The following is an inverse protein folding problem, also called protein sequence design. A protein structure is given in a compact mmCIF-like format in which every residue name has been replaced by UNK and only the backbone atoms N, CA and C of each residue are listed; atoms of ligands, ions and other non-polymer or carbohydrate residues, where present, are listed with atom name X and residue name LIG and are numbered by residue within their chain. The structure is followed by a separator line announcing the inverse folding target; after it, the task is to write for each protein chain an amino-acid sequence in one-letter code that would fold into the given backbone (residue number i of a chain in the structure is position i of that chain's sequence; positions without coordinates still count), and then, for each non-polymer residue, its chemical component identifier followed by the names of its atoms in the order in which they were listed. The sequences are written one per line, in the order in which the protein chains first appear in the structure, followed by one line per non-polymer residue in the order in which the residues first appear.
data_IF_809961913510
#
_entry.id   IF_809961913510
#
_cell.length_a   1.000
_cell.length_b   1.000
_cell.length_c   1.000
_cell.angle_alpha   90.00
_cell.angle_beta   90.00
_cell.angle_gamma   90.00
#
_symmetry.space_group_name_H-M   'P 1'
#
loop_
_entity.id
_entity.type
_entity.pdbx_description
1 polymer ?
#
# COMPACT_ATOMS: atom_id res chain seq x y z
N UNK A 1 -35.16 8.80 0.48
CA UNK A 1 -34.54 8.06 -0.36
C UNK A 1 -35.61 6.87 -0.99
N UNK A 2 -35.21 6.84 -1.89
CA UNK A 2 -35.72 5.27 -3.15
C UNK A 2 -34.40 4.45 -3.04
N UNK A 3 -35.19 3.48 -1.90
CA UNK A 3 -33.85 2.10 -2.26
C UNK A 3 -33.90 1.75 -2.79
N UNK A 4 -34.74 1.34 -3.34
CA UNK A 4 -34.91 -0.09 -4.77
C UNK A 4 -33.76 0.71 -6.12
N UNK A 5 -34.37 2.17 -6.08
CA UNK A 5 -33.53 3.18 -7.23
C UNK A 5 -31.86 3.10 -6.92
N UNK A 6 -32.15 3.13 -5.61
CA UNK A 6 -30.44 2.98 -4.52
C UNK A 6 -30.06 1.70 -5.36
N UNK A 7 -30.88 0.85 -5.03
CA UNK A 7 -30.22 -0.42 -5.39
C UNK A 7 -29.39 -0.77 -6.71
N UNK A 8 -30.57 -0.48 -7.32
CA UNK A 8 -30.24 -0.84 -9.38
C UNK A 8 -28.82 -0.48 -9.57
N UNK A 9 -28.76 1.49 -9.15
CA UNK A 9 -27.58 1.82 -9.50
C UNK A 9 -26.46 1.27 -8.78
N UNK A 10 -26.54 0.79 -7.23
CA UNK A 10 -25.17 0.18 -6.78
C UNK A 10 -24.86 -1.00 -7.88
N UNK A 11 -25.97 -1.94 -7.62
CA UNK A 11 -25.21 -2.58 -8.72
C UNK A 11 -24.77 -2.45 -10.10
N UNK A 12 -24.89 -1.30 -10.62
CA UNK A 12 -23.89 -0.63 -11.78
C UNK A 12 -23.10 -0.55 -11.77
N UNK A 13 -22.46 -0.69 -10.39
CA UNK A 13 -20.91 -0.53 -9.75
C UNK A 13 -20.41 -2.08 -9.99
N UNK A 14 -19.61 -2.84 -11.22
CA UNK A 14 -19.00 -3.74 -11.55
C UNK A 14 -18.53 -5.06 -10.07
N UNK A 15 -17.77 -4.10 -9.29
CA UNK A 15 -17.64 -5.12 -8.14
C UNK A 15 -18.20 -5.61 -7.00
N UNK A 16 -19.37 -4.65 -7.11
CA UNK A 16 -20.57 -4.81 -5.75
C UNK A 16 -21.71 -5.39 -6.40
N UNK A 17 -22.15 -6.67 -5.20
CA UNK A 17 -23.34 -7.08 -4.62
C UNK A 17 -24.15 -6.27 -3.80
N UNK A 18 -25.76 -6.26 -4.08
CA UNK A 18 -26.58 -5.91 -3.14
C UNK A 18 -27.80 -6.62 -2.60
N UNK A 19 -27.71 -6.80 -1.52
CA UNK A 19 -28.73 -7.49 -1.06
C UNK A 19 -29.88 -6.97 -0.65
N UNK A 20 -31.33 -6.64 -1.02
CA UNK A 20 -32.00 -5.84 -0.33
C UNK A 20 -32.92 -7.04 0.83
N UNK A 21 -33.16 -6.50 1.96
CA UNK A 21 -33.70 -7.18 3.07
C UNK A 21 -35.05 -7.06 3.05
N UNK A 22 -35.56 -5.77 2.49
CA UNK A 22 -36.68 -5.11 2.93
C UNK A 22 -36.66 -3.94 4.32
N UNK A 23 -35.81 -4.30 5.34
CA UNK A 23 -35.90 -3.34 5.74
C UNK A 23 -34.21 -2.31 5.94
N UNK A 24 -33.69 -2.32 4.15
CA UNK A 24 -32.75 -1.59 4.13
C UNK A 24 -32.03 -2.72 3.02
N UNK A 25 -30.66 -2.10 2.39
CA UNK A 25 -29.69 -2.84 1.85
C UNK A 25 -28.15 -3.45 2.50
N UNK A 26 -27.75 -4.30 1.67
CA UNK A 26 -26.64 -4.67 2.51
C UNK A 26 -25.57 -4.70 1.09
N UNK A 27 -24.34 -3.77 1.06
CA UNK A 27 -23.81 -3.54 0.10
C UNK A 27 -22.63 -4.38 0.33
N UNK A 28 -21.99 -5.47 -0.51
CA UNK A 28 -20.93 -5.97 -0.73
C UNK A 28 -19.74 -5.38 -1.72
N UNK A 29 -18.72 -5.38 -1.51
CA UNK A 29 -17.30 -5.29 -3.06
C UNK A 29 -16.12 -6.51 -2.78
N UNK A 30 -16.88 -7.17 -4.12
CA UNK A 30 -15.70 -8.43 -4.27
C UNK A 30 -14.51 -7.76 -4.04
N UNK A 31 -13.54 -7.15 -3.99
CA UNK A 31 -11.97 -6.48 -3.41
C UNK A 31 -12.02 -6.61 -2.33
N UNK A 32 -13.11 -6.33 -1.19
CA UNK A 32 -13.07 -6.53 0.06
C UNK A 32 -14.20 -7.22 0.56
N UNK A 33 -13.92 -8.37 0.45
CA UNK A 33 -15.70 -9.38 0.83
C UNK A 33 -15.70 -9.59 1.77
N UNK A 34 -15.43 -8.87 3.21
CA UNK A 34 -15.63 -8.83 4.16
C UNK A 34 -16.21 -7.51 4.71
N UNK A 35 -15.99 -6.43 3.95
CA UNK A 35 -16.92 -5.43 4.22
C UNK A 35 -18.13 -5.27 3.80
N UNK A 36 -18.88 -5.22 4.80
CA UNK A 36 -20.15 -5.05 4.88
C UNK A 36 -20.59 -3.29 4.57
N UNK A 37 -21.78 -3.11 4.12
CA UNK A 37 -22.38 -1.80 3.64
C UNK A 37 -23.83 -1.95 4.25
N UNK A 38 -24.01 -1.51 5.22
CA UNK A 38 -25.77 -1.24 5.38
C UNK A 38 -26.61 0.18 5.33
N UNK A 39 -27.47 0.08 4.43
CA UNK A 39 -28.13 1.55 3.81
C UNK A 39 -29.36 0.67 4.88
N UNK A 40 -29.86 1.98 5.85
CA UNK A 40 -30.95 1.68 5.98
C UNK A 40 -32.12 2.70 5.64
N UNK A 41 -33.30 2.25 5.47
CA UNK A 41 -34.46 3.41 4.20
C UNK A 41 -34.51 5.04 4.77
N UNK A 42 -33.76 5.05 6.09
CA UNK A 42 -34.20 6.38 6.58
C UNK A 42 -32.48 7.71 6.05
N UNK A 43 -31.78 6.69 5.01
CA UNK A 43 -30.82 7.63 4.58
C UNK A 43 -29.60 7.09 5.35
N UNK A 44 -29.65 6.57 6.51
CA UNK A 44 -28.63 6.07 7.39
C UNK A 44 -27.45 4.82 7.17
N UNK A 45 -26.27 5.21 6.74
CA UNK A 45 -25.59 4.43 6.14
C UNK A 45 -24.31 4.29 7.46
N UNK A 46 -23.89 2.73 7.42
CA UNK A 46 -23.28 2.11 8.18
C UNK A 46 -22.28 0.91 7.65
N UNK A 47 -21.22 1.10 7.86
CA UNK A 47 -19.81 0.29 7.15
C UNK A 47 -19.17 -0.42 8.51
N UNK A 48 -19.06 -1.85 8.34
CA UNK A 48 -18.26 -2.64 9.03
C UNK A 48 -17.63 -3.74 8.23
N UNK A 49 -16.67 -4.00 8.52
CA UNK A 49 -15.76 -5.38 8.97
C UNK A 49 -16.56 -6.44 9.03
N UNK A 50 -16.92 -7.80 8.93
CA UNK A 50 -17.30 -8.74 8.86
C UNK A 50 -16.91 -9.95 8.80
N UNK A 51 -16.00 -11.00 10.16
CA UNK A 51 -15.58 -11.92 9.55
C UNK A 51 -15.75 -13.16 10.07
N UNK A 52 -16.47 -14.12 9.16
CA UNK A 52 -17.48 -15.08 9.33
C UNK A 52 -16.89 -16.26 9.97
N UNK A 53 -17.45 -17.34 10.73
CA UNK A 53 -16.68 -17.94 11.35
C UNK A 53 -15.45 -19.19 10.71
N UNK A 54 -14.72 -19.60 11.02
CA UNK A 54 -13.85 -20.26 10.44
C UNK A 54 -14.47 -22.01 9.97
N UNK A 55 -14.06 -22.10 8.93
CA UNK A 55 -14.82 -23.62 8.37
C UNK A 55 -13.83 -24.46 9.41
N UNK A 56 -14.48 -26.10 9.05
CA UNK A 56 -14.30 -26.87 9.81
C UNK A 56 -12.98 -27.18 10.04
N UNK A 57 -12.00 -26.61 9.00
CA UNK A 57 -10.37 -26.82 9.21
C UNK A 57 -9.79 -25.50 9.90
N UNK A 58 -10.62 -24.75 10.55
CA UNK A 58 -9.90 -23.52 10.68
C UNK A 58 -9.98 -22.33 9.99
N UNK A 59 -10.10 -22.81 8.71
CA UNK A 59 -10.01 -21.90 8.02
C UNK A 59 -11.05 -20.63 7.85
N UNK A 60 -11.12 -19.48 7.25
CA UNK A 60 -11.66 -18.11 6.60
C UNK A 60 -10.98 -18.48 5.34
N UNK A 61 -12.26 -18.26 3.92
CA UNK A 61 -11.45 -18.04 2.49
C UNK A 61 -11.04 -16.74 2.47
N UNK A 62 -9.44 -16.58 2.13
CA UNK A 62 -8.87 -15.60 1.89
C UNK A 62 -8.48 -14.71 2.81
N UNK A 63 -8.14 -16.06 3.89
CA UNK A 63 -7.14 -15.33 4.99
C UNK A 63 -6.38 -16.22 5.41
N UNK A 64 -4.72 -15.29 5.70
CA UNK A 64 -3.85 -15.93 6.17
C UNK A 64 -3.68 -16.73 7.44
N UNK A 65 -3.00 -17.64 7.82
CA UNK A 65 -2.83 -18.02 9.35
C UNK A 65 -2.81 -17.03 10.21
N UNK A 66 -1.64 -16.08 9.71
CA UNK A 66 -1.12 -14.69 10.72
C UNK A 66 -2.49 -14.25 10.71
N UNK A 67 -3.19 -13.88 9.59
CA UNK A 67 -4.49 -12.90 9.82
C UNK A 67 -5.66 -14.15 10.68
N UNK A 68 -5.88 -15.00 10.32
CA UNK A 68 -6.99 -16.10 11.30
C UNK A 68 -6.51 -15.98 13.14
N UNK A 69 -5.90 -15.46 12.71
CA UNK A 69 -5.10 -15.64 14.76
C UNK A 69 -5.62 -14.32 15.02
N UNK A 70 -5.36 -12.57 14.10
CA UNK A 70 -5.56 -11.80 14.24
C UNK A 70 -7.20 -11.41 14.56
N UNK A 71 -7.84 -12.37 13.23
CA UNK A 71 -9.51 -12.07 13.35
C UNK A 71 -10.08 -13.12 15.23
N UNK A 72 -8.88 -13.65 15.56
CA UNK A 72 -9.58 -14.75 16.69
C UNK A 72 -9.66 -13.46 18.16
N UNK A 73 -8.61 -12.86 17.59
CA UNK A 73 -8.97 -11.45 19.07
C UNK A 73 -9.47 -10.61 18.57
N UNK A 74 -10.32 -10.18 17.79
CA UNK A 74 -11.20 -9.16 17.64
C UNK A 74 -12.61 -9.60 18.35
N UNK A 75 -12.48 -9.05 19.40
CA UNK A 75 -14.37 -9.03 19.93
C UNK A 75 -15.28 -9.40 18.75
N UNK A 76 -15.99 -10.44 18.90
CA UNK A 76 -17.04 -10.41 17.96
C UNK A 76 -16.79 -10.47 16.88
N UNK A 77 -15.70 -10.53 16.16
CA UNK A 77 -15.26 -10.30 14.70
C UNK A 77 -15.51 -9.54 13.95
N UNK A 78 -16.37 -8.46 14.50
CA UNK A 78 -16.56 -7.31 13.80
C UNK A 78 -15.55 -6.26 13.81
N UNK A 79 -15.88 -5.31 13.31
CA UNK A 79 -15.20 -3.56 13.29
C UNK A 79 -16.03 -2.43 12.31
N UNK A 80 -16.57 -1.80 13.00
CA UNK A 80 -17.03 -0.67 12.92
C UNK A 80 -16.38 0.29 12.42
N UNK A 81 -16.81 1.01 11.24
CA UNK A 81 -15.78 1.73 10.70
C UNK A 81 -16.45 2.98 10.77
N UNK A 82 -18.00 3.20 11.28
CA UNK A 82 -18.53 4.47 11.44
C UNK A 82 -19.53 4.31 10.78
N UNK A 83 -20.62 5.46 10.77
CA UNK A 83 -22.16 5.98 10.57
C UNK A 83 -21.73 7.41 9.91
N UNK A 84 -22.55 7.19 8.76
CA UNK A 84 -22.59 8.41 8.15
C UNK A 84 -24.28 8.31 7.58
N UNK A 85 -24.73 9.77 7.15
CA UNK A 85 -25.97 10.32 7.11
C UNK A 85 -25.27 10.42 4.89
N UNK A 86 -26.27 9.78 4.29
CA UNK A 86 -26.16 9.77 2.68
C UNK A 86 -27.14 10.88 2.16
N UNK A 87 -26.68 11.81 1.37
CA UNK A 87 -27.73 12.49 0.68
C UNK A 87 -28.91 12.05 0.40
N UNK A 88 -29.82 12.89 0.32
CA UNK A 88 -30.94 12.55 -0.74
C UNK A 88 -31.35 12.31 -1.92
N UNK A 89 -30.28 13.13 -2.73
CA UNK A 89 -30.04 13.06 -4.11
C UNK A 89 -29.50 12.00 -3.86
N UNK A 90 -30.30 10.91 -5.21
CA UNK A 90 -29.81 9.56 -5.50
C UNK A 90 -28.23 9.26 -6.25
N UNK A 91 -27.90 10.53 -7.33
CA UNK A 91 -26.57 10.54 -7.88
C UNK A 91 -25.35 10.59 -6.69
N UNK A 92 -25.77 12.00 -5.61
CA UNK A 92 -24.83 12.30 -4.69
C UNK A 92 -24.41 11.16 -3.80
N UNK A 93 -25.69 10.23 -3.48
CA UNK A 93 -25.76 9.28 -2.56
C UNK A 93 -24.74 7.83 -3.13
N UNK A 94 -25.28 7.76 -4.48
CA UNK A 94 -24.54 6.48 -5.33
C UNK A 94 -23.06 6.73 -5.26
N UNK A 95 -22.47 8.24 -5.53
CA UNK A 95 -20.77 8.81 -5.44
C UNK A 95 -20.33 8.58 -4.35
N UNK A 96 -21.15 8.67 -3.46
CA UNK A 96 -20.78 8.69 -1.89
C UNK A 96 -20.35 6.97 -1.21
N UNK A 97 -21.02 6.50 -1.86
CA UNK A 97 -20.95 4.82 -1.93
C UNK A 97 -19.71 4.22 -2.31
N UNK A 98 -19.72 4.76 -3.35
CA UNK A 98 -18.46 4.65 -4.48
C UNK A 98 -17.11 4.95 -4.21
N UNK A 99 -17.05 6.10 -3.38
CA UNK A 99 -15.66 6.48 -2.73
C UNK A 99 -15.37 6.15 -1.76
N UNK A 100 -16.69 5.55 -1.00
CA UNK A 100 -15.81 4.98 0.62
C UNK A 100 -15.75 3.83 0.08
N UNK A 101 -16.36 3.12 -0.94
CA UNK A 101 -16.18 1.57 -1.24
C UNK A 101 -14.71 1.39 -1.64
N UNK A 102 -13.81 2.63 -2.80
CA UNK A 102 -12.89 2.57 -3.50
C UNK A 102 -11.89 2.96 -2.35
N UNK A 103 -11.58 4.06 -1.50
CA UNK A 103 -11.20 4.26 -0.40
C UNK A 103 -10.78 3.29 0.56
N UNK A 104 -11.98 2.22 1.06
CA UNK A 104 -11.94 0.85 1.99
C UNK A 104 -11.19 -0.16 0.72
N UNK A 105 -11.19 -0.79 -0.30
CA UNK A 105 -10.19 -1.12 -0.37
C UNK A 105 -9.24 -0.84 -1.42
N UNK A 106 -8.98 0.32 -1.03
CA UNK A 106 -7.60 0.90 -0.81
C UNK A 106 -6.59 0.97 -0.11
N UNK A 107 -7.43 0.86 1.01
CA UNK A 107 -7.16 1.20 2.86
C UNK A 107 -6.66 -0.52 3.03
N UNK A 108 -5.61 -0.44 4.28
CA UNK A 108 -5.23 -1.61 4.42
C UNK A 108 -6.51 -2.29 5.55
N UNK A 109 -6.64 -3.57 4.99
CA UNK A 109 -8.19 -4.51 6.00
C UNK A 109 -7.33 -3.98 7.33
N UNK A 110 -8.50 -4.17 7.85
CA UNK A 110 -8.46 -4.39 9.69
C UNK A 110 -7.18 -5.77 10.74
N UNK A 111 -7.39 -6.71 9.82
CA UNK A 111 -7.19 -8.10 10.01
C UNK A 111 -5.50 -7.89 10.13
N UNK A 112 -5.12 -7.11 9.12
CA UNK A 112 -3.68 -6.66 8.52
C UNK A 112 -2.81 -6.30 9.29
N UNK A 113 -3.26 -4.77 9.88
CA UNK A 113 -2.97 -4.16 10.92
C UNK A 113 -2.60 -5.24 12.58
N UNK A 114 -1.37 -5.32 11.93
CA UNK A 114 -0.56 -6.17 13.32
C UNK A 114 -0.31 -5.32 14.01
N UNK A 115 0.65 -5.69 15.20
CA UNK A 115 1.15 -4.97 16.24
C UNK A 115 2.29 -4.49 15.59
N UNK A 116 2.90 -3.32 15.78
CA UNK A 116 3.91 -3.11 15.01
C UNK A 116 5.63 -3.42 15.09
N UNK A 117 5.96 -4.13 13.97
CA UNK A 117 7.61 -4.63 14.09
C UNK A 117 8.54 -3.97 14.98
N UNK A 118 9.01 -4.65 15.81
CA UNK A 118 10.82 -3.98 15.72
C UNK A 118 11.47 -2.78 15.07
N UNK A 119 11.52 -1.58 15.25
CA UNK A 119 11.85 -1.01 14.45
C UNK A 119 13.00 -1.46 13.12
N UNK A 120 13.52 -2.07 13.68
CA UNK A 120 14.91 -2.57 12.71
C UNK A 120 14.19 -3.60 11.72
N UNK A 121 13.26 -4.38 12.09
CA UNK A 121 12.73 -5.36 10.98
C UNK A 121 11.59 -4.85 10.48
N UNK A 122 11.59 -3.19 10.57
CA UNK A 122 10.68 -1.69 9.58
C UNK A 122 11.88 -1.50 9.09
N UNK A 123 12.80 -1.28 9.22
CA UNK A 123 14.03 -0.59 8.87
C UNK A 123 14.63 -1.68 7.41
N UNK A 124 14.64 -2.73 7.99
CA UNK A 124 15.09 -3.83 7.02
C UNK A 124 13.80 -4.12 5.98
N UNK A 125 12.74 -4.46 6.54
CA UNK A 125 11.51 -4.31 5.42
C UNK A 125 11.82 -3.04 4.04
N UNK A 126 11.88 -1.69 4.71
CA UNK A 126 12.18 -0.53 3.90
C UNK A 126 13.34 -0.64 3.11
N UNK A 127 14.49 -1.10 3.52
CA UNK A 127 15.36 -1.40 2.69
C UNK A 127 15.47 -2.67 1.33
N UNK A 128 14.67 -3.80 1.87
CA UNK A 128 14.45 -4.56 1.24
C UNK A 128 13.24 -4.40 0.00
N UNK A 129 12.61 -3.86 0.23
CA UNK A 129 11.28 -3.15 -0.76
C UNK A 129 12.28 -2.04 -1.65
N UNK A 130 12.60 -1.38 -1.21
CA UNK A 130 13.41 -0.22 -2.13
C UNK A 130 14.41 -0.72 -3.15
N UNK A 131 14.49 -1.83 -2.78
CA UNK A 131 15.99 -2.24 -3.78
C UNK A 131 15.30 -3.47 -4.38
N UNK A 132 14.25 -4.13 -4.23
CA UNK A 132 13.16 -5.32 -4.81
C UNK A 132 12.85 -3.97 -6.17
N UNK A 133 12.48 -3.10 -5.68
CA UNK A 133 11.29 -1.90 -6.79
C UNK A 133 12.58 -1.14 -7.47
N UNK A 134 13.71 -0.76 -7.37
CA UNK A 134 15.03 -0.50 -8.40
C UNK A 134 15.40 -1.22 -9.13
N UNK A 135 15.51 -2.49 -8.82
CA UNK A 135 15.54 -4.17 -9.23
C UNK A 135 14.64 -4.00 -10.37
N UNK A 136 13.44 -4.00 -10.00
CA UNK A 136 12.41 -4.60 -10.77
C UNK A 136 12.53 -3.08 -12.17
N UNK A 137 12.55 -1.59 -11.59
CA UNK A 137 12.64 -0.84 -12.70
C UNK A 137 14.11 -1.12 -13.56
N UNK A 138 14.87 -1.69 -13.26
CA UNK A 138 16.15 -1.59 -14.10
C UNK A 138 15.87 -2.83 -15.03
N UNK A 139 15.28 -3.40 -13.97
CA UNK A 139 15.06 -5.16 -15.20
C UNK A 139 14.00 -4.64 -16.67
N UNK A 140 13.02 -3.67 -16.16
CA UNK A 140 11.82 -3.14 -17.20
C UNK A 140 12.69 -2.33 -17.98
N UNK A 141 13.54 -1.11 -17.65
CA UNK A 141 14.28 -0.56 -18.35
C UNK A 141 14.94 -1.34 -19.60
N UNK A 142 15.44 -2.14 -18.75
CA UNK A 142 16.73 -2.95 -20.05
C UNK A 142 15.85 -3.66 -20.82
N UNK A 143 14.53 -4.40 -20.46
CA UNK A 143 13.86 -4.82 -21.53
C UNK A 143 13.29 -4.05 -22.39
N UNK A 144 12.70 -3.03 -22.05
CA UNK A 144 12.38 -2.01 -23.37
C UNK A 144 13.53 -1.54 -23.86
N UNK A 145 15.00 -1.11 -23.75
CA UNK A 145 16.28 -1.19 -24.90
C UNK A 145 15.80 -2.16 -25.62
N UNK A 146 16.03 -3.66 -25.06
CA UNK A 146 16.45 -4.67 -25.78
C UNK A 146 15.31 -4.93 -26.96
N UNK A 147 14.27 -4.34 -26.39
CA UNK A 147 12.74 -4.65 -27.55
C UNK A 147 13.24 -3.07 -28.79
N UNK A 148 13.28 -1.74 -27.93
CA UNK A 148 13.84 -0.76 -28.85
C UNK A 148 14.71 -1.45 -29.92
N UNK A 149 15.86 -1.94 -29.69
CA UNK A 149 16.88 -2.33 -30.88
C UNK A 149 16.46 -3.68 -31.59
N UNK A 150 15.68 -4.20 -31.05
CA UNK A 150 15.31 -5.15 -32.15
C UNK A 150 14.02 -5.08 -32.95
N UNK A 151 13.89 -4.06 -32.65
CA UNK A 151 12.25 -2.93 -33.60
C UNK A 151 13.03 -2.51 -34.51
N UNK A 152 14.59 -1.72 -33.96
CA UNK A 152 15.45 -0.94 -34.86
C UNK A 152 15.95 -1.67 -36.13
N UNK A 153 16.51 -3.20 -35.06
CA UNK A 153 17.36 -3.99 -36.34
C UNK A 153 16.21 -5.05 -37.41
N UNK A 154 14.61 -4.48 -37.16
CA UNK A 154 13.93 -5.60 -37.69
C UNK A 154 13.30 -4.45 -38.68
N UNK A 155 13.52 -2.98 -38.45
CA UNK A 155 13.06 -1.76 -39.17
C UNK A 155 13.66 -1.83 -40.90
N UNK A 156 15.01 -2.51 -40.60
CA UNK A 156 15.94 -2.60 -41.76
C UNK A 156 16.41 -4.10 -42.76
N UNK A 157 15.08 -5.35 -42.52
CA UNK A 157 15.32 -5.92 -43.22
C UNK A 157 13.89 -6.74 -42.74
N UNK A 158 13.31 -7.00 -44.19
CA UNK A 158 11.99 -8.45 -44.40
C UNK A 158 12.74 -9.40 -43.89
N UNK A 159 12.29 -9.94 -42.24
CA UNK A 159 13.03 -11.51 -42.27
C UNK A 159 11.14 -11.88 -41.85
N UNK A 160 11.23 -13.05 -42.60
CA UNK A 160 9.93 -13.94 -42.21
C UNK A 160 10.04 -14.44 -41.42
N UNK A 161 8.70 -14.93 -40.91
CA UNK A 161 7.98 -14.91 -39.27
C UNK A 161 8.79 -16.71 -39.02
N UNK A 162 9.79 -16.52 -38.64
CA UNK A 162 10.03 -17.77 -37.54
C UNK A 162 8.71 -17.97 -36.85
N UNK A 163 7.90 -18.42 -37.27
CA UNK A 163 7.23 -19.50 -36.35
C UNK A 163 7.35 -20.61 -36.85
N UNK A 164 6.89 -21.27 -35.54
CA UNK A 164 7.05 -23.14 -34.85
C UNK A 164 8.58 -23.34 -34.73
N UNK A 165 9.47 -22.81 -33.79
CA UNK A 165 10.45 -23.24 -32.82
C UNK A 165 9.60 -23.29 -31.50
N UNK A 166 9.52 -24.85 -30.78
CA UNK A 166 8.95 -25.20 -30.15
C UNK A 166 10.20 -25.13 -29.11
N UNK A 167 9.89 -24.07 -27.74
CA UNK A 167 10.87 -23.84 -26.91
C UNK A 167 11.69 -25.20 -26.57
N UNK A 168 13.07 -25.33 -26.18
CA UNK A 168 13.26 -26.35 -25.45
C UNK A 168 13.18 -26.89 -23.74
N UNK A 169 13.83 -27.55 -23.58
CA UNK A 169 13.43 -28.30 -22.19
C UNK A 169 13.74 -27.02 -21.43
N UNK A 170 15.37 -27.04 -21.59
CA UNK A 170 16.28 -26.14 -20.90
C UNK A 170 15.52 -24.28 -20.73
N UNK A 171 14.75 -23.99 -22.58
CA UNK A 171 14.40 -22.67 -22.20
C UNK A 171 12.67 -23.04 -21.26
N UNK A 172 12.33 -24.03 -21.35
CA UNK A 172 10.88 -24.16 -20.46
C UNK A 172 11.25 -23.61 -19.01
N UNK A 173 12.66 -24.93 -18.43
CA UNK A 173 12.93 -24.55 -17.08
C UNK A 173 13.42 -23.09 -16.84
N UNK A 174 14.45 -22.48 -17.36
CA UNK A 174 14.72 -21.23 -17.20
C UNK A 174 13.51 -20.32 -17.12
N UNK A 175 12.53 -20.52 -18.14
CA UNK A 175 11.21 -19.54 -17.95
C UNK A 175 10.58 -19.95 -16.57
N UNK A 176 10.26 -21.08 -16.19
CA UNK A 176 9.39 -21.56 -15.03
C UNK A 176 10.38 -21.18 -13.67
N UNK A 177 12.02 -21.03 -13.92
CA UNK A 177 12.21 -20.68 -12.22
C UNK A 177 12.19 -18.80 -12.42
N UNK A 178 12.56 -18.45 -13.39
CA UNK A 178 12.27 -16.82 -13.72
C UNK A 178 10.87 -16.84 -13.12
N UNK A 179 9.77 -17.19 -13.70
CA UNK A 179 8.34 -17.18 -13.14
C UNK A 179 8.27 -17.43 -11.52
N UNK A 180 8.89 -18.15 -11.06
CA UNK A 180 8.27 -18.71 -9.74
C UNK A 180 9.76 -17.37 -8.91
N UNK A 181 10.36 -17.04 -9.26
CA UNK A 181 11.45 -15.96 -8.72
C UNK A 181 10.56 -14.72 -8.09
N UNK A 182 10.11 -14.36 -9.92
CA UNK A 182 9.45 -13.18 -9.69
C UNK A 182 8.14 -13.29 -8.83
N UNK A 183 7.62 -14.16 -8.58
CA UNK A 183 6.56 -14.44 -7.76
C UNK A 183 6.67 -14.29 -6.20
N UNK A 184 8.11 -14.90 -6.28
CA UNK A 184 8.75 -14.77 -4.58
C UNK A 184 8.87 -13.29 -4.44
N UNK A 185 9.26 -12.39 -5.49
CA UNK A 185 9.43 -11.10 -5.08
C UNK A 185 8.62 -10.45 -4.93
N UNK A 186 7.53 -10.60 -5.33
CA UNK A 186 6.08 -9.99 -5.36
C UNK A 186 5.59 -10.35 -4.46
N UNK A 187 6.08 -11.35 -3.52
CA UNK A 187 5.03 -11.72 -2.20
C UNK A 187 6.18 -10.81 -1.43
N UNK A 188 7.51 -10.99 -1.74
CA UNK A 188 8.25 -10.04 -0.61
C UNK A 188 7.58 -8.77 -0.47
N UNK A 189 7.72 -8.09 -1.69
CA UNK A 189 6.96 -6.31 -1.91
C UNK A 189 6.08 -6.57 -1.33
N UNK A 190 4.82 -7.28 -1.55
CA UNK A 190 3.56 -7.22 -0.62
C UNK A 190 3.69 -7.33 0.84
N UNK A 191 4.39 -8.44 1.36
CA UNK A 191 4.67 -8.44 2.88
C UNK A 191 5.38 -7.28 3.74
N UNK A 192 6.57 -6.34 2.59
CA UNK A 192 7.61 -5.22 3.02
C UNK A 192 6.59 -4.29 2.79
N UNK A 193 5.52 -3.95 2.34
CA UNK A 193 4.54 -3.04 2.40
C UNK A 193 3.56 -2.86 3.59
N UNK A 194 3.25 -4.32 3.72
CA UNK A 194 2.41 -4.44 5.13
C UNK A 194 3.21 -4.27 6.62
N UNK A 195 4.38 -4.33 6.59
CA UNK A 195 4.80 -3.89 7.68
C UNK A 195 5.33 -2.58 8.20
N UNK A 196 5.43 -2.18 6.38
CA UNK A 196 5.90 -0.61 6.69
C UNK A 196 4.61 0.03 7.41
N UNK A 197 3.22 -0.32 6.06
CA UNK A 197 2.33 0.79 6.35
C UNK A 197 1.77 0.16 8.00
N UNK A 198 2.30 -1.16 8.43
CA UNK A 198 1.83 -1.23 9.83
C UNK A 198 2.42 -0.38 10.95
N UNK A 199 3.57 0.14 10.52
CA UNK A 199 4.61 0.88 11.36
C UNK A 199 4.13 2.57 11.64
N UNK A 200 3.92 2.59 10.17
CA UNK A 200 3.42 4.04 9.88
C UNK A 200 2.14 4.02 10.19
N UNK A 201 0.97 3.26 10.68
CA UNK A 201 -0.06 3.16 11.30
C UNK A 201 0.04 3.58 13.38
N UNK A 202 1.05 4.21 13.57
CA UNK A 202 1.15 4.11 14.75
C UNK A 202 1.55 5.90 14.89
N UNK A 203 2.00 6.15 16.71
CA UNK A 203 2.05 7.65 16.75
C UNK A 203 3.25 7.90 15.89
N UNK A 204 4.32 7.15 16.19
CA UNK A 204 5.61 7.58 15.22
C UNK A 204 5.58 7.67 14.07
N UNK A 205 4.44 7.37 13.07
CA UNK A 205 5.23 6.99 11.91
C UNK A 205 5.14 8.44 10.85
N UNK A 206 5.35 9.62 11.23
CA UNK A 206 5.88 10.43 10.74
C UNK A 206 7.30 10.26 11.20
N UNK A 207 8.10 10.33 12.40
CA UNK A 207 9.26 10.15 13.17
C UNK A 207 9.99 8.70 12.33
N UNK A 208 9.54 7.58 11.73
CA UNK A 208 9.80 6.66 11.16
C UNK A 208 9.90 7.35 9.70
N UNK A 209 9.27 7.90 8.87
CA UNK A 209 9.41 8.24 7.84
C UNK A 209 10.66 9.05 7.34
N UNK A 210 11.04 9.96 8.69
CA UNK A 210 12.23 10.82 8.97
C UNK A 210 13.24 9.96 8.95
N UNK A 211 13.25 8.49 9.56
CA UNK A 211 14.88 7.99 9.85
C UNK A 211 14.84 7.43 8.48
N UNK A 212 13.54 7.16 7.58
CA UNK A 212 13.82 6.58 6.07
C UNK A 212 14.65 7.43 5.26
N UNK A 213 14.38 8.54 5.45
CA UNK A 213 14.76 10.11 4.75
C UNK A 213 16.67 9.91 5.43
N UNK A 214 16.09 10.00 6.58
CA UNK A 214 18.19 9.80 7.33
C UNK A 214 18.97 8.54 6.50
N UNK A 215 18.22 7.37 6.34
CA UNK A 215 18.87 6.33 6.04
C UNK A 215 19.50 6.28 4.83
N UNK A 216 18.41 7.23 3.60
CA UNK A 216 18.58 7.36 2.30
C UNK A 216 19.76 8.31 1.78
N UNK A 217 19.84 9.33 3.17
CA UNK A 217 21.21 10.25 3.13
C UNK A 217 22.31 9.54 3.60
N UNK A 218 22.33 8.66 4.22
CA UNK A 218 23.76 7.90 4.61
C UNK A 218 24.31 7.23 3.61
N UNK A 219 22.92 6.71 2.76
CA UNK A 219 23.79 5.18 1.81
C UNK A 219 23.86 6.44 0.59
N UNK A 220 23.52 7.13 0.67
CA UNK A 220 23.62 8.42 -1.31
C UNK A 220 25.15 8.90 -0.59
N UNK A 221 25.58 9.63 0.29
CA UNK A 221 26.59 10.21 1.14
C UNK A 221 27.18 9.23 1.22
N UNK A 222 27.49 8.06 1.15
CA UNK A 222 28.26 7.13 1.72
C UNK A 222 28.75 7.06 3.22
N UNK A 223 28.07 7.78 4.10
CA UNK A 223 28.30 7.57 5.55
C UNK A 223 27.57 6.72 5.87
N UNK A 224 28.60 5.29 5.95
CA UNK A 224 28.35 4.00 6.55
C UNK A 224 28.12 4.18 8.09
N UNK A 225 27.54 5.04 8.64
CA UNK A 225 27.81 4.91 10.40
C UNK A 225 26.41 4.02 10.42
N UNK A 226 27.13 3.02 11.06
CA UNK A 226 26.05 2.14 11.13
C UNK A 226 24.91 2.49 11.99
N UNK A 227 23.35 2.25 11.91
CA UNK A 227 22.21 2.28 12.24
C UNK A 227 22.28 3.27 13.45
N UNK A 228 22.85 4.28 13.97
CA UNK A 228 22.32 5.25 14.89
C UNK A 228 20.82 5.26 15.48
N UNK A 229 20.02 4.92 14.68
CA UNK A 229 18.87 5.46 14.89
C UNK A 229 17.96 4.00 15.58
N UNK A 230 18.98 3.09 16.43
CA UNK A 230 18.39 1.79 17.03
C UNK A 230 17.93 2.43 18.11
N UNK A 231 18.07 3.50 18.97
CA UNK A 231 17.91 4.17 20.43
C UNK A 231 16.85 5.30 20.09
N UNK A 232 15.99 5.45 20.81
CA UNK A 232 14.96 6.44 21.23
C UNK A 232 14.05 7.01 19.87
N UNK A 233 13.12 5.69 19.46
CA UNK A 233 11.38 5.55 19.14
C UNK A 233 10.83 4.96 19.99
N UNK A 234 10.10 5.67 21.45
CA UNK A 234 9.23 4.48 22.21
C UNK A 234 7.99 4.47 20.88
N UNK A 235 6.99 3.68 20.90
CA UNK A 235 5.96 3.27 20.41
C UNK A 235 4.37 4.36 20.97
N UNK A 236 4.61 5.13 21.63
CA UNK A 236 3.77 6.29 22.87
C UNK A 236 4.28 7.77 22.90
N UNK A 237 5.17 8.00 21.86
CA UNK A 237 5.29 9.71 21.86
C UNK A 237 5.22 10.61 20.23
N UNK A 238 4.59 11.41 20.67
CA UNK A 238 4.77 12.19 18.77
C UNK A 238 6.13 13.08 18.72
N UNK A 239 6.98 12.24 19.19
CA UNK A 239 8.76 13.30 19.28
C UNK A 239 8.82 13.08 17.66
N UNK A 240 8.93 14.81 17.20
CA UNK A 240 9.83 15.68 16.02
C UNK A 240 10.89 15.88 15.97
N UNK A 241 11.84 15.23 16.76
CA UNK A 241 13.01 15.42 16.98
C UNK A 241 14.14 14.74 15.98
N UNK A 242 13.24 13.62 15.27
CA UNK A 242 14.11 13.39 13.65
C UNK A 242 13.78 13.78 12.82
N UNK A 243 12.58 14.43 12.90
CA UNK A 243 12.35 15.42 11.13
C UNK A 243 13.20 16.40 11.65
N UNK A 244 13.43 16.90 12.41
CA UNK A 244 14.28 18.14 12.58
C UNK A 244 15.52 18.02 12.44
N UNK A 245 16.20 16.21 12.78
CA UNK A 245 17.39 15.97 12.91
C UNK A 245 17.80 15.30 11.13
N UNK A 246 16.69 14.75 10.63
CA UNK A 246 17.00 14.63 8.75
C UNK A 246 16.81 15.96 7.97
N UNK A 247 16.11 16.72 8.57
CA UNK A 247 16.16 18.63 7.64
C UNK A 247 17.53 19.34 8.33
N UNK A 248 18.25 19.01 9.33
CA UNK A 248 19.53 19.39 9.42
C UNK A 248 20.53 18.66 8.70
N UNK A 249 20.16 17.52 8.40
CA UNK A 249 21.07 16.67 7.57
C UNK A 249 21.11 16.92 6.58
N UNK A 250 19.70 17.15 5.67
CA UNK A 250 19.23 17.42 4.66
C UNK A 250 20.06 18.83 4.09
N UNK A 251 20.06 19.75 4.53
CA UNK A 251 20.38 21.12 4.66
C UNK A 251 22.00 21.50 4.65
N UNK A 252 22.50 20.38 5.53
CA UNK A 252 24.21 20.59 5.56
C UNK A 252 24.76 19.58 4.57
N UNK A 253 23.78 18.55 3.38
CA UNK A 253 24.51 17.92 2.44
C UNK A 253 24.43 18.80 1.28
N UNK A 254 25.69 18.87 0.68
CA UNK A 254 26.07 19.30 -0.20
C UNK A 254 26.72 17.79 -2.04
N UNK A 255 26.24 17.00 -1.43
CA UNK A 255 26.14 15.94 -2.34
C UNK A 255 25.36 16.00 -3.59
N UNK A 256 25.80 16.74 -4.79
CA UNK A 256 24.65 16.44 -5.90
C UNK A 256 24.35 15.39 -5.97
N UNK A 257 23.00 15.37 -6.66
CA UNK A 257 22.28 13.41 -7.04
C UNK A 257 22.67 13.43 -8.35
N UNK A 258 23.25 11.75 -8.37
CA UNK A 258 22.77 11.17 -10.09
C UNK A 258 21.71 10.76 -9.90
N UNK A 259 21.61 10.72 -11.57
CA UNK A 259 19.96 10.41 -12.00
C UNK A 259 19.89 9.21 -11.26
N UNK A 260 20.89 8.27 -11.03
CA UNK A 260 20.18 7.42 -10.33
C UNK A 260 19.62 7.33 -8.51
N UNK A 261 20.28 8.03 -8.09
CA UNK A 261 19.51 8.07 -6.85
C UNK A 261 18.63 9.34 -6.83
N UNK A 262 18.57 10.32 -8.07
CA UNK A 262 17.16 10.77 -7.85
C UNK A 262 15.63 9.84 -8.24
N UNK A 263 16.31 8.88 -9.29
CA UNK A 263 15.25 7.74 -9.84
C UNK A 263 14.56 7.11 -8.64
N UNK A 264 15.66 6.72 -7.42
CA UNK A 264 15.37 6.12 -6.40
C UNK A 264 14.68 7.36 -5.10
N UNK A 265 15.06 8.28 -4.72
CA UNK A 265 14.24 9.11 -4.20
C UNK A 265 12.76 9.99 -4.72
N UNK A 266 12.88 9.39 -5.95
CA UNK A 266 11.56 9.26 -6.97
C UNK A 266 10.34 8.73 -6.04
N UNK A 267 11.09 7.12 -6.46
CA UNK A 267 10.31 6.09 -6.12
C UNK A 267 9.83 5.93 -4.50
N UNK A 268 11.23 6.36 -3.78
CA UNK A 268 10.83 6.00 -2.28
C UNK A 268 9.60 7.27 -1.87
N UNK A 269 9.51 8.13 -2.73
CA UNK A 269 8.92 9.45 -2.15
C UNK A 269 7.26 8.45 -2.73
N UNK A 270 6.91 8.27 -4.01
CA UNK A 270 5.97 7.74 -4.38
C UNK A 270 5.38 6.54 -3.57
N UNK A 271 6.55 5.81 -3.42
CA UNK A 271 5.84 4.25 -2.54
C UNK A 271 5.84 4.74 -0.97
N UNK A 272 6.38 5.88 -0.32
CA UNK A 272 5.89 6.39 1.00
C UNK A 272 4.77 7.23 0.77
N UNK A 273 4.48 8.07 0.14
CA UNK A 273 2.77 8.37 -0.48
C UNK A 273 1.74 7.49 -0.51
N UNK A 274 2.16 6.43 -0.89
CA UNK A 274 0.78 5.21 -1.27
C UNK A 274 0.69 4.89 0.21
N UNK A 275 2.04 4.46 0.69
CA UNK A 275 1.74 3.75 2.42
C UNK A 275 0.94 4.44 3.18
N UNK A 276 0.98 5.41 3.29
CA UNK A 276 0.76 6.58 4.17
C UNK A 276 -0.63 7.03 3.32
N UNK A 277 -1.21 7.00 2.42
CA UNK A 277 -2.11 6.93 2.19
C UNK A 277 -3.90 5.84 2.14
N UNK A 278 -2.51 4.43 2.52
CA UNK A 278 -3.40 3.27 2.86
C UNK A 278 -3.60 3.02 4.17
N UNK A 279 -2.77 3.93 4.84
CA UNK A 279 -3.07 3.99 6.51
C UNK A 279 -4.79 4.13 6.84
N UNK A 280 -5.34 3.55 7.89
CA UNK A 280 -6.99 3.67 7.82
C UNK A 280 -6.96 5.13 8.61
N UNK A 281 -8.35 5.98 8.20
CA UNK A 281 -8.49 7.32 9.03
C UNK A 281 -8.87 6.76 10.25
N UNK A 282 -9.70 5.56 10.25
CA UNK A 282 -9.87 5.77 12.11
C UNK A 282 -8.83 5.19 13.10
N UNK A 283 -7.59 4.99 12.28
CA UNK A 283 -6.44 4.16 13.17
C UNK A 283 -5.74 5.37 13.41
N UNK A 284 -5.38 6.51 12.48
CA UNK A 284 -5.20 7.74 12.84
C UNK A 284 -5.60 8.34 13.86
N UNK A 285 -7.27 8.49 13.56
CA UNK A 285 -8.26 9.11 14.49
C UNK A 285 -8.19 8.88 16.00
N UNK A 286 -7.72 7.05 16.19
CA UNK A 286 -7.57 6.65 17.71
C UNK A 286 -6.39 7.34 18.09
N UNK A 287 -5.44 7.40 17.45
CA UNK A 287 -3.77 8.17 17.59
C UNK A 287 -4.17 9.71 18.21
N UNK A 288 -5.27 9.92 17.59
CA UNK A 288 -5.04 11.54 17.53
C UNK A 288 -4.44 12.15 16.22
N UNK A 289 -4.34 11.74 15.90
CA UNK A 289 -3.43 11.79 14.27
C UNK A 289 -4.07 12.02 12.73
N UNK A 290 -3.61 12.42 11.80
CA UNK A 290 -4.78 12.91 10.66
C UNK A 290 -2.92 12.67 9.72
N UNK A 291 -3.59 12.23 8.16
CA UNK A 291 -2.62 12.17 7.17
C UNK A 291 -1.35 13.55 7.09
N UNK A 292 -2.19 14.81 7.20
CA UNK A 292 -1.12 15.80 7.52
C UNK A 292 0.54 15.61 8.80
N UNK A 293 -0.20 15.00 8.91
CA UNK A 293 1.03 14.48 10.35
C UNK A 293 2.46 14.33 9.51
N UNK A 294 2.19 13.79 8.64
CA UNK A 294 3.36 12.69 8.07
C UNK A 294 4.01 13.99 6.76
N UNK A 295 3.10 15.00 6.36
CA UNK A 295 3.26 16.01 5.23
C UNK A 295 4.63 16.58 5.82
N UNK A 296 5.25 17.24 6.85
CA UNK A 296 6.78 17.26 7.35
C UNK A 296 7.88 16.39 6.25
N UNK A 297 7.80 15.34 7.14
CA UNK A 297 8.78 13.93 6.81
C UNK A 297 8.90 13.91 5.42
N UNK A 298 7.87 13.95 4.56
CA UNK A 298 7.29 13.46 3.11
C UNK A 298 8.13 14.97 2.27
N UNK A 299 7.48 15.91 3.19
CA UNK A 299 8.53 17.17 2.37
C UNK A 299 9.93 17.60 2.10
N UNK A 300 10.53 16.31 3.03
CA UNK A 300 12.00 16.47 2.97
C UNK A 300 12.61 16.01 1.72
N UNK A 301 12.35 14.88 1.38
CA UNK A 301 12.21 14.12 0.38
C UNK A 301 12.38 14.81 -1.19
N UNK A 302 10.89 15.40 -0.52
CA UNK A 302 10.15 16.34 -2.53
C UNK A 302 11.44 17.49 -2.65
N UNK A 303 11.45 18.10 -0.98
CA UNK A 303 12.40 19.22 -0.85
C UNK A 303 14.21 18.74 -1.70
N UNK A 304 13.99 17.71 -1.53
CA UNK A 304 15.68 17.04 -1.61
C UNK A 304 16.02 16.69 -2.99
N UNK A 305 14.53 16.22 -3.34
CA UNK A 305 14.73 16.01 -5.33
C UNK A 305 14.33 17.60 -6.08
N UNK A 306 13.87 18.13 -5.44
CA UNK A 306 13.89 20.08 -6.06
C UNK A 306 15.10 20.41 -6.03
N UNK A 307 15.86 20.72 -4.81
CA UNK A 307 17.41 21.58 -4.90
C UNK A 307 18.22 20.52 -5.87
N UNK A 308 18.22 19.66 -6.20
CA UNK A 308 19.01 18.60 -7.05
C UNK A 308 18.65 18.80 -8.44
N UNK A 309 17.58 19.36 -8.98
CA UNK A 309 17.08 19.34 -10.27
C UNK A 309 17.68 21.31 -10.73
#
# INVERSE_FOLDING_TARGET
MNISALAERIQSIRTTDVTDTGAGLIVRDSRTPYLKLYIHPAGVFRSRWEYPQPNRRGRIPGLTDADLATVAEIPRRTIDLGMFRLPDDLDAATEMIRRHLDRQAFQIAPHRLHHPMPRRKVMEAYRDLTDDLMDRKKADRERRIREQRAVQARGGRKIAPESDREPSADELERAARAARDERDRDVRIARNRAAIANALATADGPSLIAAFVIDELDLITGNTAVFHVEQRVDYGSHDRSLIKEAAVRLSSTRVALTTENRERLEMVLDTLLDLVNRVPDRVLAAKHMSRRAYAPALALIAWWLKRSA
#
